data_IF_378922773506
#
_entry.id   IF_378922773506
#
_cell.length_a   1.000
_cell.length_b   1.000
_cell.length_c   1.000
_cell.angle_alpha   90.00
_cell.angle_beta   90.00
_cell.angle_gamma   90.00
#
_symmetry.space_group_name_H-M   'P 1'
#
loop_
_entity.id
_entity.type
_entity.pdbx_description
1 polymer ?
#
# COMPACT_ATOMS: atom_id res chain seq x y z
N UNK A 1 25.45 26.21 -46.25
CA UNK A 1 25.53 26.85 -44.69
C UNK A 1 24.03 26.33 -44.03
N UNK A 2 24.49 24.43 -43.20
CA UNK A 2 23.86 23.53 -43.06
C UNK A 2 23.41 24.17 -41.96
N UNK A 3 22.03 24.73 -41.12
CA UNK A 3 21.49 25.28 -39.87
C UNK A 3 20.96 23.84 -39.29
N UNK A 4 21.44 23.10 -38.19
CA UNK A 4 21.48 22.00 -37.33
C UNK A 4 20.71 22.55 -36.34
N UNK A 5 19.42 22.44 -36.19
CA UNK A 5 18.91 22.97 -35.22
C UNK A 5 18.78 21.86 -34.36
N UNK A 6 19.83 22.19 -33.11
CA UNK A 6 19.93 21.16 -32.23
C UNK A 6 18.46 21.41 -30.71
N UNK A 7 17.29 20.34 -30.94
CA UNK A 7 16.62 20.42 -30.16
C UNK A 7 17.00 19.30 -28.87
N UNK A 8 17.03 20.28 -27.83
CA UNK A 8 17.20 19.85 -26.53
C UNK A 8 16.21 19.08 -26.01
N UNK A 9 16.46 17.51 -26.01
CA UNK A 9 15.21 16.75 -25.24
C UNK A 9 15.21 16.85 -23.53
N UNK A 10 14.45 17.71 -22.97
CA UNK A 10 14.32 17.53 -21.60
C UNK A 10 13.86 15.99 -21.13
N UNK A 11 14.56 15.19 -20.75
CA UNK A 11 14.35 14.43 -19.75
C UNK A 11 13.85 14.39 -18.65
N UNK A 12 12.18 14.83 -18.58
CA UNK A 12 11.63 14.77 -16.82
C UNK A 12 11.98 13.36 -16.54
N UNK A 13 12.75 13.12 -15.46
CA UNK A 13 12.34 11.92 -14.46
C UNK A 13 11.26 11.82 -14.37
N UNK A 14 10.84 10.31 -14.66
CA UNK A 14 9.13 10.06 -14.34
C UNK A 14 9.19 9.76 -12.81
N UNK A 15 8.51 10.67 -12.11
CA UNK A 15 8.03 10.50 -10.47
C UNK A 15 6.87 8.96 -11.08
N UNK A 16 7.51 8.11 -11.14
CA UNK A 16 6.80 6.41 -10.01
C UNK A 16 6.48 7.11 -8.96
N UNK A 17 5.04 7.15 -8.74
CA UNK A 17 4.36 6.63 -7.54
C UNK A 17 4.35 5.14 -7.03
N UNK A 18 5.28 5.19 -5.97
CA UNK A 18 5.73 3.74 -6.00
C UNK A 18 4.32 2.42 -5.86
N UNK A 19 3.84 1.96 -6.56
CA UNK A 19 2.73 1.07 -6.73
C UNK A 19 2.70 -0.01 -5.36
N UNK A 20 1.42 -0.16 -5.22
CA UNK A 20 0.30 -1.38 -4.34
C UNK A 20 1.57 -2.41 -4.40
N UNK A 21 1.67 -3.59 -3.73
CA UNK A 21 1.95 -4.81 -3.99
C UNK A 21 1.05 -5.49 -2.99
N UNK A 22 0.50 -6.30 -3.96
CA UNK A 22 -0.52 -7.37 -3.05
C UNK A 22 0.68 -8.26 -2.40
N UNK A 23 0.51 -8.55 -1.09
CA UNK A 23 0.95 -8.97 -0.04
C UNK A 23 1.67 -10.40 -0.22
N UNK A 24 0.36 -11.59 -0.76
CA UNK A 24 0.67 -12.68 -1.11
C UNK A 24 0.93 -12.98 -2.51
N UNK A 25 1.41 -11.91 -2.99
CA UNK A 25 2.61 -11.59 -4.71
C UNK A 25 3.88 -11.14 -4.08
N UNK A 26 4.06 -11.29 -2.90
CA UNK A 26 5.30 -10.51 -2.57
C UNK A 26 6.51 -11.50 -3.04
N UNK A 27 7.54 -11.61 -3.76
CA UNK A 27 8.80 -12.23 -3.88
C UNK A 27 9.74 -12.33 -3.14
N UNK A 28 10.20 -11.19 -2.04
CA UNK A 28 10.89 -10.67 -1.19
C UNK A 28 12.18 -10.22 -1.95
N UNK A 29 11.82 -10.12 -3.15
CA UNK A 29 13.59 -9.33 -4.60
C UNK A 29 13.32 -8.28 -3.30
N UNK A 30 14.55 -7.55 -3.72
CA UNK A 30 14.56 -6.36 -3.24
C UNK A 30 14.06 -4.72 -3.51
N UNK A 31 13.98 -5.53 -5.16
CA UNK A 31 13.37 -4.60 -6.11
C UNK A 31 11.73 -4.47 -5.02
N UNK A 32 11.08 -5.28 -4.79
CA UNK A 32 9.48 -5.12 -4.38
C UNK A 32 9.68 -4.92 -3.02
N UNK A 33 10.80 -5.09 -2.12
CA UNK A 33 11.34 -4.91 -0.33
C UNK A 33 10.63 -3.05 -0.59
N UNK A 34 11.68 -2.20 -1.65
CA UNK A 34 11.73 -0.77 -1.93
C UNK A 34 10.59 -0.26 -2.11
N UNK A 35 10.07 -1.50 -3.43
CA UNK A 35 8.46 -0.72 -4.02
C UNK A 35 7.36 -0.53 -2.76
N UNK A 36 7.32 -1.45 -1.79
CA UNK A 36 6.84 -1.77 -0.08
C UNK A 36 6.92 -0.32 0.25
N UNK A 37 8.16 -0.48 0.57
CA UNK A 37 8.57 0.61 1.81
C UNK A 37 7.93 2.28 0.96
N UNK A 38 8.33 2.43 -0.02
CA UNK A 38 8.18 4.12 -0.40
C UNK A 38 6.72 3.84 -0.65
N UNK A 39 5.85 3.00 -0.66
CA UNK A 39 4.49 3.27 -0.91
C UNK A 39 3.94 3.48 0.25
N UNK A 40 4.35 2.57 1.53
CA UNK A 40 4.07 2.79 2.88
C UNK A 40 3.98 4.00 3.53
N UNK A 41 5.28 4.93 2.76
CA UNK A 41 5.65 6.39 3.11
C UNK A 41 5.12 6.89 2.36
N UNK A 42 4.82 6.91 1.47
CA UNK A 42 3.90 7.88 0.82
C UNK A 42 2.42 8.01 1.29
N UNK A 43 1.74 6.52 1.53
CA UNK A 43 1.02 6.25 2.01
C UNK A 43 0.17 7.07 3.28
N UNK A 44 1.47 6.29 4.24
CA UNK A 44 1.01 7.70 5.42
C UNK A 44 1.41 9.04 5.72
N UNK A 45 1.67 9.08 4.91
CA UNK A 45 1.95 10.89 4.17
C UNK A 45 0.28 11.21 4.27
N UNK A 46 0.04 10.72 2.91
CA UNK A 46 -1.62 10.86 2.61
C UNK A 46 -2.20 10.92 3.57
N UNK A 47 -2.70 9.52 4.64
CA UNK A 47 -3.20 9.60 6.25
C UNK A 47 -2.85 10.28 6.50
N UNK A 48 -1.80 10.66 6.95
CA UNK A 48 -1.60 11.97 8.56
C UNK A 48 -1.33 13.04 8.03
N UNK A 49 -0.29 13.03 7.11
CA UNK A 49 -0.52 15.05 7.25
C UNK A 49 -1.67 15.82 6.05
N UNK A 50 -1.91 14.78 5.10
CA UNK A 50 -2.96 15.09 4.00
C UNK A 50 -4.55 14.82 4.31
N UNK A 51 -4.75 14.56 5.33
CA UNK A 51 -6.15 14.37 6.53
C UNK A 51 -6.42 15.75 6.86
N UNK A 52 -7.47 16.02 7.37
CA UNK A 52 -8.26 17.02 8.24
C UNK A 52 -7.85 17.27 9.36
N UNK A 53 -7.29 16.34 9.83
CA UNK A 53 -6.54 16.59 11.29
C UNK A 53 -5.05 16.83 11.26
N UNK A 54 -4.60 16.83 9.91
CA UNK A 54 -2.95 17.43 9.87
C UNK A 54 -2.16 16.63 11.01
N UNK A 55 -2.43 15.75 11.65
CA UNK A 55 -1.35 14.57 12.72
C UNK A 55 0.07 14.28 11.26
N UNK A 56 0.82 15.52 10.98
CA UNK A 56 2.46 15.33 10.65
C UNK A 56 3.63 15.29 11.55
N UNK A 57 2.98 14.74 12.36
CA UNK A 57 4.56 14.75 13.44
C UNK A 57 5.27 12.85 13.11
N UNK A 58 6.49 13.33 12.90
CA UNK A 58 7.66 12.37 13.11
C UNK A 58 7.18 10.81 13.72
N UNK A 59 6.94 11.64 14.95
CA UNK A 59 6.33 10.34 15.78
C UNK A 59 5.72 9.05 15.36
N UNK A 60 4.44 9.99 14.99
CA UNK A 60 3.25 9.80 14.29
C UNK A 60 3.61 8.78 13.31
N UNK A 61 4.39 9.39 12.08
CA UNK A 61 4.74 8.95 10.74
C UNK A 61 5.74 7.56 11.22
N UNK A 62 6.53 7.82 11.51
CA UNK A 62 7.57 6.60 11.77
C UNK A 62 6.05 5.58 12.19
N UNK A 63 5.63 5.35 13.37
CA UNK A 63 4.98 4.42 14.00
C UNK A 63 4.01 4.09 13.29
N UNK A 64 3.34 4.58 12.45
CA UNK A 64 2.42 4.30 11.25
C UNK A 64 3.17 3.25 10.39
N UNK A 65 4.54 4.07 9.99
CA UNK A 65 5.33 3.52 8.87
C UNK A 65 5.55 1.61 9.29
N UNK A 66 5.85 1.52 10.22
CA UNK A 66 6.29 0.48 11.48
C UNK A 66 5.44 -0.66 11.30
N UNK A 67 3.88 0.03 11.87
CA UNK A 67 2.91 -0.83 11.51
C UNK A 67 2.49 -1.62 10.34
N UNK A 68 2.40 -0.46 9.38
CA UNK A 68 2.34 -1.09 7.83
C UNK A 68 3.11 -1.98 7.66
N UNK A 69 4.17 -1.62 8.00
CA UNK A 69 5.67 -2.76 7.65
C UNK A 69 5.71 -4.25 8.09
N UNK A 70 5.33 -4.15 9.44
CA UNK A 70 5.01 -5.77 10.17
C UNK A 70 3.34 -6.04 9.37
N UNK A 71 2.43 -5.16 9.29
CA UNK A 71 1.12 -5.70 8.96
C UNK A 71 1.74 -6.39 6.95
N UNK A 72 2.18 -5.69 6.77
CA UNK A 72 2.84 -5.93 5.32
C UNK A 72 3.23 -7.70 5.24
N UNK A 73 4.27 -7.75 5.92
CA UNK A 73 5.24 -8.77 6.54
C UNK A 73 3.97 -9.71 6.93
N UNK A 74 3.02 -9.54 7.74
CA UNK A 74 1.99 -10.63 8.07
C UNK A 74 0.99 -11.33 6.88
N UNK A 75 0.52 -10.41 6.00
CA UNK A 75 -0.40 -10.62 5.17
C UNK A 75 0.14 -11.06 4.16
N UNK A 76 1.69 -11.01 4.12
CA UNK A 76 2.19 -11.70 2.87
C UNK A 76 2.40 -13.08 3.24
N UNK A 77 2.13 -13.71 4.54
CA UNK A 77 1.61 -15.08 4.81
C UNK A 77 0.25 -15.51 4.72
N UNK A 78 -0.43 -14.49 4.01
CA UNK A 78 -2.00 -15.06 4.00
C UNK A 78 -1.88 -16.10 3.02
N UNK A 79 -3.21 -17.16 2.77
CA UNK A 79 -3.35 -18.28 2.27
C UNK A 79 -4.42 -17.98 1.63
N UNK A 80 -5.62 -17.68 1.97
CA UNK A 80 -6.70 -17.54 1.44
C UNK A 80 -6.63 -16.31 0.20
N UNK A 81 -6.28 -16.25 -0.74
CA UNK A 81 -6.16 -15.65 -1.79
C UNK A 81 -7.78 -14.98 -2.31
N UNK A 82 -9.15 -15.67 -2.11
CA UNK A 82 -9.79 -15.12 -2.51
C UNK A 82 -10.21 -14.09 -1.62
N UNK A 83 -10.26 -14.51 0.24
CA UNK A 83 -10.17 -12.81 0.84
C UNK A 83 -9.57 -12.07 1.06
N UNK A 84 -8.05 -12.16 0.47
CA UNK A 84 -7.41 -11.24 0.29
C UNK A 84 -7.97 -10.51 -0.61
N UNK A 85 -8.44 -11.01 -2.17
CA UNK A 85 -8.44 -10.21 -3.15
C UNK A 85 -10.15 -9.46 -3.22
N UNK A 86 -10.80 -10.21 -1.96
CA UNK A 86 -12.00 -9.25 -1.63
C UNK A 86 -11.45 -7.79 -0.69
N UNK A 87 -10.99 -8.04 -0.13
CA UNK A 87 -10.22 -7.06 0.85
C UNK A 87 -9.35 -5.95 -0.13
N UNK A 88 -8.82 -5.98 -0.81
CA UNK A 88 -8.11 -5.28 -2.13
C UNK A 88 -9.12 -4.99 -2.24
N UNK A 89 -10.11 -5.41 -3.19
CA UNK A 89 -11.01 -4.67 -4.01
C UNK A 89 -12.16 -3.67 -2.74
N UNK A 90 -12.22 -4.06 -1.90
CA UNK A 90 -12.89 -3.50 -0.88
C UNK A 90 -12.26 -2.14 -0.49
N UNK A 91 -11.20 -2.31 -0.08
CA UNK A 91 -10.67 -0.98 0.59
C UNK A 91 -9.20 -0.53 0.08
N UNK A 92 -9.06 -0.49 -1.14
CA UNK A 92 -8.16 -0.54 -2.07
C UNK A 92 -9.01 0.61 -3.55
N UNK A 93 -9.91 -0.60 -3.81
CA UNK A 93 -10.39 0.05 -5.20
C UNK A 93 -11.82 0.62 -4.99
N UNK A 94 -12.21 0.98 -4.26
CA UNK A 94 -12.92 1.43 -3.84
C UNK A 94 -13.05 2.67 -3.28
N UNK A 95 -14.60 3.66 -3.48
CA UNK A 95 -14.57 5.13 -2.69
C UNK A 95 -13.74 5.50 -1.56
N UNK A 96 -13.70 4.02 -0.56
CA UNK A 96 -13.20 4.32 0.67
C UNK A 96 -11.82 5.10 0.92
N UNK A 97 -11.20 4.75 -0.45
CA UNK A 97 -9.64 5.10 -0.38
C UNK A 97 -8.84 4.66 0.94
N UNK A 98 -8.96 3.19 1.23
CA UNK A 98 -8.30 3.13 3.07
C UNK A 98 -6.96 1.82 2.69
N UNK A 99 -6.33 2.12 1.36
CA UNK A 99 -5.13 1.22 0.85
C UNK A 99 -4.45 0.97 1.59
N UNK A 100 -4.09 1.13 2.98
CA UNK A 100 -3.02 0.70 3.72
C UNK A 100 -2.93 -0.94 4.41
N UNK A 101 -1.83 -1.66 4.10
CA UNK A 101 -1.36 -2.55 5.12
C UNK A 101 -1.81 -2.97 6.23
N UNK A 102 -1.70 -2.09 7.08
CA UNK A 102 -2.39 -2.12 8.33
C UNK A 102 -3.87 -2.62 7.87
N UNK A 103 -4.64 -2.12 7.33
CA UNK A 103 -5.99 -2.41 7.17
C UNK A 103 -6.48 -3.82 6.47
N UNK A 104 -5.73 -4.09 5.35
CA UNK A 104 -5.90 -4.86 4.64
C UNK A 104 -5.40 -6.15 5.27
N UNK A 105 -4.80 -6.12 5.98
CA UNK A 105 -3.87 -7.40 7.36
C UNK A 105 -5.11 -7.58 8.58
N UNK A 106 -6.04 -6.63 8.76
CA UNK A 106 -6.44 -6.40 9.69
C UNK A 106 -8.15 -6.93 9.15
N UNK A 107 -8.73 -6.84 8.25
CA UNK A 107 -9.72 -7.07 7.41
C UNK A 107 -9.51 -8.11 6.93
N UNK A 108 -8.64 -8.95 6.01
CA UNK A 108 -8.28 -10.25 5.68
C UNK A 108 -8.47 -11.38 7.00
N UNK A 109 -7.75 -10.64 8.39
CA UNK A 109 -8.19 -11.68 9.41
C UNK A 109 -9.58 -11.58 10.10
N UNK A 110 -10.20 -10.87 10.26
CA UNK A 110 -11.67 -10.64 10.43
C UNK A 110 -12.56 -11.37 9.66
N UNK A 111 -12.42 -11.19 8.02
CA UNK A 111 -13.05 -12.18 7.07
C UNK A 111 -12.72 -13.84 7.30
N UNK A 112 -11.39 -14.09 7.40
CA UNK A 112 -10.97 -15.29 7.78
C UNK A 112 -11.37 -16.13 8.59
N UNK A 113 -11.77 -15.06 10.12
CA UNK A 113 -11.98 -15.87 10.67
C UNK A 113 -13.84 -15.92 11.02
N UNK A 114 -14.48 -14.86 10.62
CA UNK A 114 -15.75 -14.74 10.03
C UNK A 114 -16.42 -15.72 9.56
N UNK A 115 -15.97 -16.38 8.02
CA UNK A 115 -15.79 -17.48 7.17
C UNK A 115 -16.12 -18.76 7.71
N UNK A 116 -15.86 -18.47 8.73
CA UNK A 116 -15.62 -20.17 10.00
C UNK A 116 -17.23 -19.88 10.52
N UNK A 117 -17.59 -19.16 10.79
CA UNK A 117 -18.83 -18.57 11.50
C UNK A 117 -19.89 -18.83 10.59
N UNK A 118 -21.07 -19.20 11.53
CA UNK A 118 -22.63 -19.63 11.16
C UNK A 118 -23.71 -19.31 11.89
N UNK A 119 -24.74 -18.13 11.70
CA UNK A 119 -25.49 -17.74 12.75
C UNK A 119 -26.10 -19.23 13.07
N UNK A 120 -26.77 -18.99 14.41
CA UNK A 120 -27.16 -20.12 15.42
C UNK A 120 -28.84 -19.42 15.88
N UNK A 121 -29.76 -19.91 16.00
CA UNK A 121 -31.02 -19.48 16.83
C UNK A 121 -30.58 -20.01 18.40
#
# INVERSE_FOLDING_TARGET
>A
MRKILLTAIFLFPAVCSAKFINPMEFDGSEAQKSEVIEYIKDRVYKDYCESELKMCQDTVLRMMERENLDAFKEASQAKDERIMGQVINDYCDSDLDMCNYSTINMMYKENLNSSKESLKW
#
